data_IF_043942013642
#
_entry.id   IF_043942013642
#
_cell.length_a   1.000
_cell.length_b   1.000
_cell.length_c   1.000
_cell.angle_alpha   90.00
_cell.angle_beta   90.00
_cell.angle_gamma   90.00
#
_symmetry.space_group_name_H-M   'P 1'
#
loop_
_entity.id
_entity.type
_entity.pdbx_description
1 polymer ?
#
# COMPACT_ATOMS: atom_id res chain seq x y z
N UNK A 1 7.64 0.75 10.49
CA UNK A 1 8.52 -1.14 9.90
C UNK A 1 7.77 -1.64 9.35
N UNK A 2 7.61 -2.45 8.32
CA UNK A 2 7.16 -3.58 8.21
C UNK A 2 7.03 -4.51 8.56
N UNK A 3 6.18 -5.29 8.34
CA UNK A 3 5.64 -6.14 8.99
C UNK A 3 5.59 -7.29 7.90
N UNK A 4 6.11 -8.49 8.26
CA UNK A 4 6.07 -9.78 7.16
C UNK A 4 4.73 -10.27 6.66
N UNK A 5 3.66 -10.02 7.31
CA UNK A 5 2.35 -9.61 6.64
C UNK A 5 2.08 -8.79 5.55
N UNK A 6 2.87 -7.44 5.79
CA UNK A 6 2.81 -6.52 4.98
C UNK A 6 3.32 -6.30 3.81
N UNK A 7 4.36 -7.27 3.59
CA UNK A 7 5.92 -7.46 2.79
C UNK A 7 5.59 -8.61 2.27
N UNK A 8 5.66 -9.25 1.06
CA UNK A 8 5.66 -10.25 0.19
C UNK A 8 7.49 -10.57 0.30
N UNK A 9 8.06 -9.44 0.50
CA UNK A 9 9.40 -9.61 0.43
C UNK A 9 9.79 -10.29 1.60
N UNK A 10 9.81 -9.31 2.56
CA UNK A 10 10.10 -9.70 3.71
C UNK A 10 9.61 -11.42 4.73
N UNK A 11 8.45 -11.61 3.90
CA UNK A 11 7.50 -13.22 3.99
C UNK A 11 8.56 -14.18 3.35
N UNK A 12 8.60 -13.92 2.56
CA UNK A 12 9.62 -14.95 1.79
C UNK A 12 11.19 -14.82 2.51
N UNK A 13 11.79 -13.73 3.00
CA UNK A 13 12.73 -14.20 3.63
C UNK A 13 12.60 -14.29 5.39
N UNK A 14 11.44 -14.38 5.64
CA UNK A 14 11.40 -14.83 7.11
C UNK A 14 10.99 -16.47 7.06
N UNK A 15 10.30 -16.77 5.51
CA UNK A 15 10.66 -18.40 5.86
C UNK A 15 11.52 -19.08 5.28
N UNK A 16 12.58 -18.63 4.43
CA UNK A 16 13.68 -18.78 4.80
C UNK A 16 15.10 -18.94 5.54
N UNK A 17 14.67 -17.70 6.46
CA UNK A 17 15.24 -17.93 7.96
C UNK A 17 14.33 -19.22 9.13
N UNK A 18 13.63 -19.78 8.46
CA UNK A 18 12.76 -20.88 9.09
C UNK A 18 12.21 -20.11 10.56
N UNK A 19 11.73 -18.64 10.29
CA UNK A 19 10.75 -17.98 11.42
C UNK A 19 9.70 -17.84 11.11
N UNK A 20 9.42 -18.97 10.55
CA UNK A 20 7.47 -19.39 10.10
C UNK A 20 6.79 -20.08 11.74
N UNK A 21 5.78 -19.90 11.64
CA UNK A 21 4.95 -20.84 12.87
C UNK A 21 5.76 -22.35 13.08
N UNK A 22 6.12 -22.95 11.97
CA UNK A 22 6.30 -24.01 12.21
C UNK A 22 7.75 -24.48 12.99
N UNK A 23 8.77 -23.18 13.44
CA UNK A 23 10.18 -23.46 14.17
C UNK A 23 9.46 -22.91 15.69
N UNK A 24 8.56 -23.69 15.87
CA UNK A 24 7.79 -23.42 17.73
C UNK A 24 8.87 -24.07 18.13
N UNK A 25 9.92 -23.25 18.79
CA UNK A 25 10.68 -23.25 20.33
C UNK A 25 9.59 -23.22 21.12
N UNK A 26 9.22 -24.66 21.81
CA UNK A 26 8.36 -24.75 23.08
C UNK A 26 8.39 -24.02 24.60
N UNK A 27 9.44 -23.48 24.63
CA UNK A 27 9.75 -22.83 25.97
C UNK A 27 10.03 -21.29 25.65
N UNK A 28 9.82 -20.40 24.31
CA UNK A 28 9.60 -19.11 23.86
C UNK A 28 8.08 -18.95 23.76
N UNK A 29 7.70 -18.53 24.83
CA UNK A 29 6.45 -17.94 24.65
C UNK A 29 6.68 -16.50 24.09
N UNK A 30 6.20 -16.84 23.22
CA UNK A 30 6.75 -15.47 21.58
C UNK A 30 5.33 -15.29 21.24
N UNK A 31 5.23 -13.75 21.13
CA UNK A 31 3.87 -12.78 20.37
C UNK A 31 3.85 -13.17 19.46
N UNK A 32 4.58 -14.58 18.62
CA UNK A 32 4.25 -15.28 17.39
C UNK A 32 2.82 -15.86 17.09
N UNK A 33 2.30 -16.29 18.46
CA UNK A 33 1.28 -16.92 18.39
C UNK A 33 0.10 -16.20 17.39
N UNK A 34 0.32 -15.15 18.34
CA UNK A 34 -0.83 -14.02 17.38
C UNK A 34 -0.73 -13.89 15.78
N UNK A 35 0.30 -14.41 14.95
CA UNK A 35 0.95 -14.03 13.42
C UNK A 35 0.58 -14.65 12.63
N UNK A 36 0.36 -16.25 13.65
CA UNK A 36 -0.16 -17.45 12.85
C UNK A 36 -1.04 -17.45 12.04
N UNK A 37 -2.37 -16.57 12.52
CA UNK A 37 -4.21 -16.56 11.95
C UNK A 37 -3.51 -15.77 10.62
N UNK A 38 -2.34 -15.02 10.66
CA UNK A 38 -2.34 -13.77 9.32
C UNK A 38 -1.51 -15.02 8.02
N UNK A 39 -0.92 -15.62 8.46
CA UNK A 39 -0.75 -16.65 7.08
C UNK A 39 -1.55 -17.06 6.40
N UNK A 40 -2.46 -17.57 7.25
CA UNK A 40 -3.76 -18.07 6.51
C UNK A 40 -4.83 -17.52 6.09
N UNK A 41 -4.45 -16.36 5.94
CA UNK A 41 -5.61 -15.16 5.37
C UNK A 41 -5.67 -15.24 4.26
N UNK A 42 -6.74 -14.95 3.22
CA UNK A 42 -6.69 -14.78 1.73
C UNK A 42 -6.87 -13.43 1.55
N UNK A 43 -5.34 -12.66 1.34
CA UNK A 43 -4.68 -11.99 0.75
C UNK A 43 -5.46 -11.69 -0.35
N UNK A 44 -5.81 -12.11 -1.07
CA UNK A 44 -6.53 -12.22 -2.71
C UNK A 44 -7.84 -11.74 -2.37
N UNK A 45 -8.55 -11.36 -1.60
CA UNK A 45 -9.82 -10.53 -1.18
C UNK A 45 -9.93 -9.58 -2.43
N UNK A 46 -9.11 -8.33 -2.43
CA UNK A 46 -9.51 -7.59 -3.54
C UNK A 46 -9.81 -8.03 -4.88
N UNK A 47 -9.50 -9.26 -5.26
CA UNK A 47 -9.30 -10.29 -6.72
C UNK A 47 -10.70 -10.61 -6.67
N UNK A 48 -11.79 -10.50 -5.78
CA UNK A 48 -12.77 -10.87 -5.48
C UNK A 48 -13.48 -10.04 -6.05
N UNK A 49 -14.70 -9.93 -7.20
CA UNK A 49 -14.94 -9.58 -7.67
C UNK A 49 -16.34 -8.70 -6.86
N UNK A 50 -17.23 -9.66 -6.14
CA UNK A 50 -18.08 -9.45 -5.43
C UNK A 50 -17.57 -8.28 -4.65
N UNK A 51 -16.87 -8.53 -3.74
CA UNK A 51 -16.19 -7.75 -2.87
C UNK A 51 -15.61 -6.34 -3.22
N UNK A 52 -15.09 -6.03 -4.75
CA UNK A 52 -14.61 -5.04 -5.10
C UNK A 52 -15.68 -4.47 -5.77
N UNK A 53 -17.06 -4.98 -6.42
CA UNK A 53 -18.49 -4.21 -6.13
C UNK A 53 -18.73 -3.92 -5.19
N UNK A 54 -19.08 -4.31 -4.36
CA UNK A 54 -19.41 -3.36 -2.81
C UNK A 54 -18.57 -2.15 -2.61
N UNK A 55 -17.25 -2.30 -2.79
CA UNK A 55 -16.54 -1.16 -2.33
C UNK A 55 -16.60 -0.16 -3.40
N UNK A 56 -16.50 -0.38 -4.47
CA UNK A 56 -16.80 0.77 -5.86
C UNK A 56 -18.21 0.99 -5.61
N UNK A 57 -19.34 0.35 -4.90
CA UNK A 57 -20.35 1.61 -4.96
C UNK A 57 -20.49 1.85 -3.45
N UNK A 58 -19.81 1.77 -2.32
CA UNK A 58 -19.32 2.94 -1.13
C UNK A 58 -18.79 3.81 -1.49
N UNK A 59 -17.78 3.65 -2.59
CA UNK A 59 -16.68 4.70 -3.00
C UNK A 59 -17.36 5.85 -3.28
N UNK A 60 -18.08 5.72 -4.32
CA UNK A 60 -19.16 6.55 -5.31
C UNK A 60 -19.97 7.37 -4.04
N UNK A 61 -20.79 6.96 -3.27
CA UNK A 61 -21.48 7.20 -1.67
C UNK A 61 -20.59 8.03 -0.78
N UNK A 62 -19.14 7.86 -1.10
CA UNK A 62 -18.13 8.79 -0.06
C UNK A 62 -17.78 9.88 -0.37
N UNK A 63 -17.27 10.80 0.75
CA UNK A 63 -16.42 11.95 0.39
C UNK A 63 -15.26 12.14 0.70
N UNK A 64 -14.38 10.54 1.46
CA UNK A 64 -13.23 10.53 1.30
C UNK A 64 -13.17 8.87 0.96
N UNK A 65 -11.38 8.82 0.38
CA UNK A 65 -11.24 7.49 -0.03
C UNK A 65 -9.82 7.33 0.74
N UNK A 66 -9.59 6.36 1.49
CA UNK A 66 -8.46 6.93 2.11
C UNK A 66 -7.45 5.35 1.92
N UNK A 67 -6.61 5.11 1.01
CA UNK A 67 -5.90 4.19 0.75
C UNK A 67 -4.89 4.29 1.51
N UNK A 68 -4.23 2.72 2.34
CA UNK A 68 -3.17 2.37 2.60
C UNK A 68 -2.30 1.17 2.75
N UNK A 69 -1.64 0.38 3.20
CA UNK A 69 -1.14 -0.75 3.25
C UNK A 69 -0.36 -1.51 1.73
N UNK A 70 0.26 -2.37 1.98
CA UNK A 70 1.26 -2.68 0.77
C UNK A 70 2.20 -1.65 -0.01
N UNK A 71 2.12 -1.51 -1.13
CA UNK A 71 1.99 -0.22 -1.84
C UNK A 71 0.58 -0.17 -2.86
N UNK A 72 -0.10 0.62 -2.51
CA UNK A 72 -1.54 1.39 -3.23
C UNK A 72 -1.07 1.67 -4.95
N UNK A 73 -0.35 2.26 -5.08
CA UNK A 73 0.52 2.52 -6.69
C UNK A 73 0.35 1.41 -7.27
N UNK A 74 1.01 -0.19 -6.76
CA UNK A 74 1.45 -0.88 -7.40
C UNK A 74 0.17 -1.94 -7.98
N UNK A 75 -1.39 -1.74 -7.20
CA UNK A 75 -2.07 -2.32 -7.17
C UNK A 75 -3.06 -2.45 -8.38
N UNK A 76 -3.53 -2.80 -8.62
CA UNK A 76 -4.41 -3.12 -10.36
C UNK A 76 -6.10 -2.25 -9.68
N UNK A 77 -6.06 -3.28 -8.52
CA UNK A 77 -7.65 -3.24 -8.04
C UNK A 77 -7.78 -1.74 -7.73
N UNK A 78 -6.88 -1.24 -6.89
CA UNK A 78 -6.77 0.63 -6.59
C UNK A 78 -7.10 1.13 -7.86
N UNK A 79 -6.21 1.29 -9.27
CA UNK A 79 -6.39 2.03 -10.03
C UNK A 79 -8.10 1.58 -10.51
N UNK A 80 -8.92 0.35 -10.81
CA UNK A 80 -10.02 0.05 -10.76
C UNK A 80 -11.07 1.01 -9.86
N UNK A 81 -10.99 1.03 -9.16
CA UNK A 81 -11.38 1.90 -8.06
C UNK A 81 -10.98 3.37 -8.25
N UNK A 82 -10.48 3.81 -8.70
CA UNK A 82 -9.96 5.30 -9.15
C UNK A 82 -10.84 5.60 -10.49
N UNK A 83 -10.54 4.64 -11.48
CA UNK A 83 -11.54 4.72 -12.27
C UNK A 83 -13.26 4.77 -12.64
N UNK A 84 -13.63 4.01 -12.04
CA UNK A 84 -15.19 3.61 -11.52
C UNK A 84 -15.58 4.98 -10.99
N UNK A 85 -14.80 5.89 -9.69
CA UNK A 85 -15.26 6.90 -9.40
C UNK A 85 -15.27 8.12 -10.42
N UNK A 86 -14.32 8.12 -11.61
CA UNK A 86 -14.22 9.01 -12.48
C UNK A 86 -15.20 8.62 -13.79
N UNK A 87 -14.78 7.79 -13.86
CA UNK A 87 -16.16 7.03 -15.15
C UNK A 87 -17.81 7.33 -14.63
N UNK A 88 -18.40 7.37 -13.31
CA UNK A 88 -19.10 7.72 -12.83
C UNK A 88 -19.79 9.26 -12.02
N UNK A 89 -18.85 9.87 -12.53
CA UNK A 89 -18.27 11.57 -12.47
C UNK A 89 -18.48 12.18 -10.92
N UNK A 90 -17.99 10.61 -9.97
CA UNK A 90 -17.99 11.28 -8.40
C UNK A 90 -16.75 11.70 -8.03
N UNK A 91 -15.87 11.26 -8.44
CA UNK A 91 -14.58 11.56 -8.43
C UNK A 91 -14.16 13.06 -8.03
N UNK A 92 -15.05 14.09 -8.47
CA UNK A 92 -14.74 15.41 -8.69
C UNK A 92 -14.95 15.89 -6.75
N UNK A 93 -16.47 14.88 -6.42
CA UNK A 93 -16.48 15.14 -5.31
C UNK A 93 -16.00 14.53 -3.54
N UNK A 94 -14.90 13.54 -4.14
CA UNK A 94 -14.08 13.10 -3.28
C UNK A 94 -12.81 13.30 -3.08
N UNK A 95 -12.60 13.46 -1.82
CA UNK A 95 -10.72 13.46 -1.17
C UNK A 95 -10.45 12.24 -1.43
N UNK A 96 -9.22 12.10 -2.07
CA UNK A 96 -8.38 10.87 -2.14
C UNK A 96 -7.16 11.16 -1.44
N UNK A 97 -7.02 10.30 -0.47
CA UNK A 97 -6.09 10.61 0.57
C UNK A 97 -5.01 8.77 0.22
N UNK A 98 -3.86 8.96 0.15
CA UNK A 98 -2.85 7.39 -0.71
C UNK A 98 -2.03 7.81 0.50
N UNK A 99 -1.44 6.61 1.11
CA UNK A 99 -0.09 6.21 1.53
C UNK A 99 0.90 5.24 0.96
N UNK A 100 1.97 6.06 0.19
CA UNK A 100 2.91 5.21 -0.20
C UNK A 100 4.14 5.45 0.19
N UNK A 101 4.76 3.91 -0.02
CA UNK A 101 6.46 3.93 -0.22
C UNK A 101 6.92 4.82 -1.02
N UNK A 102 6.63 5.28 -2.23
CA UNK A 102 7.04 6.32 -2.71
C UNK A 102 8.32 5.14 -3.70
N UNK A 103 8.76 4.23 -3.99
CA UNK A 103 9.83 3.43 -4.57
C UNK A 103 9.68 3.32 -6.10
N UNK A 104 8.05 3.36 -6.63
CA UNK A 104 7.82 3.84 -8.03
C UNK A 104 6.10 4.44 -7.68
N UNK A 105 6.05 5.11 -9.57
CA UNK A 105 5.43 6.00 -9.41
C UNK A 105 4.61 5.42 -10.54
N UNK A 106 3.10 5.13 -10.64
CA UNK A 106 2.47 4.43 -11.47
C UNK A 106 1.90 5.72 -12.85
N UNK A 107 2.55 4.95 -14.20
CA UNK A 107 2.16 6.76 -15.34
C UNK A 107 0.81 7.06 -15.12
N UNK A 108 -0.10 6.30 -15.05
CA UNK A 108 -1.58 6.41 -14.94
C UNK A 108 -1.65 7.50 -13.65
N UNK A 109 -1.34 7.20 -12.27
CA UNK A 109 -1.49 7.79 -11.23
C UNK A 109 -1.73 9.09 -11.15
N UNK A 110 -0.96 10.19 -11.74
CA UNK A 110 -1.19 11.57 -11.15
C UNK A 110 -2.45 11.79 -12.47
N UNK A 111 -2.59 11.43 -13.80
CA UNK A 111 -3.88 11.48 -14.57
C UNK A 111 -5.25 11.13 -13.59
N UNK A 112 -5.25 9.87 -13.04
CA UNK A 112 -6.48 9.98 -12.43
C UNK A 112 -6.43 10.41 -11.45
N UNK A 113 -5.60 10.62 -10.41
CA UNK A 113 -5.73 11.31 -8.85
C UNK A 113 -5.88 13.09 -9.55
N UNK A 114 -5.68 13.00 -10.53
CA UNK A 114 -6.03 14.76 -10.69
C UNK A 114 -7.82 15.43 -11.13
N UNK A 115 -8.34 13.81 -11.18
CA UNK A 115 -9.72 13.79 -11.26
C UNK A 115 -10.65 14.15 -9.86
N UNK A 116 -10.13 13.79 -8.91
CA UNK A 116 -10.47 13.95 -7.56
C UNK A 116 -10.68 15.81 -7.17
N UNK A 117 -11.73 15.76 -6.30
CA UNK A 117 -11.67 16.63 -5.20
C UNK A 117 -10.24 17.31 -4.89
N UNK A 118 -9.80 16.74 -4.16
CA UNK A 118 -8.50 17.38 -3.57
C UNK A 118 -7.28 15.52 -3.43
N UNK A 119 -6.30 15.52 -3.26
CA UNK A 119 -5.04 14.38 -3.13
C UNK A 119 -4.53 15.08 -1.99
N UNK A 120 -4.40 14.02 -1.08
CA UNK A 120 -3.17 14.06 -0.20
C UNK A 120 -2.12 13.19 -0.38
N UNK A 121 -1.01 12.86 -0.15
CA UNK A 121 -0.42 11.87 -0.30
C UNK A 121 1.13 12.06 1.06
N UNK A 122 0.74 10.92 1.58
CA UNK A 122 1.45 10.65 2.81
C UNK A 122 2.37 9.66 2.14
N UNK A 123 4.17 10.18 2.72
CA UNK A 123 4.94 9.60 2.11
C UNK A 123 5.22 8.71 3.46
N UNK A 124 5.47 7.54 3.13
CA UNK A 124 6.77 6.43 4.36
C UNK A 124 7.74 6.55 4.40
N UNK A 125 8.40 7.61 5.53
CA UNK A 125 10.10 7.51 5.18
C UNK A 125 10.84 7.49 7.10
N UNK A 126 11.02 6.56 7.00
CA UNK A 126 12.13 6.26 8.03
C UNK A 126 13.38 6.88 8.59
N UNK A 127 13.58 7.19 7.64
CA UNK A 127 15.52 8.02 7.84
C UNK A 127 15.67 8.66 6.05
N UNK A 128 17.04 9.27 6.40
CA UNK A 128 17.68 10.02 4.43
C UNK A 128 18.96 8.99 4.68
N UNK A 129 19.08 8.97 3.16
CA UNK A 129 20.43 8.00 3.00
C UNK A 129 20.53 6.44 3.11
N UNK A 130 21.86 6.18 3.43
CA UNK A 130 22.32 4.78 4.32
C UNK A 130 21.16 4.45 5.18
N UNK A 131 20.62 5.14 5.80
CA UNK A 131 19.93 4.73 7.49
C UNK A 131 18.39 4.62 6.76
N UNK A 132 18.22 5.05 5.32
CA UNK A 132 16.54 5.12 5.15
C UNK A 132 16.81 3.60 4.25
N UNK A 133 17.80 3.43 3.62
CA UNK A 133 18.59 2.08 3.11
C UNK A 133 18.30 0.79 3.85
N UNK A 134 19.04 1.26 4.90
CA UNK A 134 19.09 -0.01 6.12
C UNK A 134 18.11 -0.14 6.40
N UNK A 135 16.81 0.37 7.01
CA UNK A 135 15.73 0.29 7.65
C UNK A 135 14.69 0.11 6.79
N UNK A 136 14.67 -0.06 4.93
CA UNK A 136 13.48 0.09 4.24
C UNK A 136 13.93 -0.75 3.06
N UNK A 137 15.38 -1.50 3.33
CA UNK A 137 15.58 -2.54 2.42
C UNK A 137 14.55 -3.63 1.37
N UNK A 138 14.74 -3.33 0.22
CA UNK A 138 15.87 -3.24 -0.44
C UNK A 138 15.72 -2.23 -1.03
N UNK A 139 15.04 -0.83 -0.75
CA UNK A 139 14.66 0.32 -1.24
C UNK A 139 15.98 1.24 -1.38
N UNK A 140 15.91 2.21 -2.82
CA UNK A 140 17.01 2.68 -2.76
C UNK A 140 16.73 4.29 -2.73
N UNK A 141 17.25 5.10 -2.05
CA UNK A 141 17.19 6.24 -1.22
C UNK A 141 17.04 7.14 -2.66
N UNK A 142 18.20 7.81 -3.35
CA UNK A 142 17.94 8.34 -4.22
C UNK A 142 16.53 8.43 -5.59
N UNK A 143 16.36 6.95 -5.31
CA UNK A 143 15.32 6.84 -6.20
C UNK A 143 14.02 7.68 -5.63
N UNK A 144 13.42 7.18 -4.69
CA UNK A 144 12.83 7.45 -4.02
C UNK A 144 12.55 8.86 -3.32
N UNK A 145 14.02 9.62 -2.91
CA UNK A 145 13.99 10.91 -2.95
C UNK A 145 13.15 11.97 -4.43
N UNK A 146 13.76 11.07 -5.59
CA UNK A 146 13.32 11.53 -6.86
C UNK A 146 11.79 11.79 -7.13
N UNK A 147 11.27 10.14 -6.76
CA UNK A 147 9.99 9.76 -6.72
C UNK A 147 8.93 11.18 -5.42
N UNK A 148 9.43 11.39 -4.66
CA UNK A 148 8.88 12.30 -3.87
C UNK A 148 9.42 13.91 -4.56
N UNK A 149 10.18 14.22 -4.84
CA UNK A 149 10.38 15.97 -5.90
C UNK A 149 8.98 15.67 -6.80
N UNK A 150 8.89 14.51 -7.46
CA UNK A 150 7.76 14.29 -8.19
C UNK A 150 6.28 14.79 -8.11
N UNK A 151 6.42 14.19 -7.31
CA UNK A 151 5.13 13.86 -6.53
C UNK A 151 4.73 15.28 -5.53
N UNK A 152 5.22 16.23 -4.85
CA UNK A 152 5.24 17.51 -4.80
C UNK A 152 5.38 18.78 -5.95
N UNK A 153 5.87 18.22 -6.96
CA UNK A 153 5.54 19.18 -8.20
C UNK A 153 4.26 19.19 -8.56
N UNK A 154 3.86 17.63 -8.51
CA UNK A 154 2.17 17.57 -9.01
C UNK A 154 0.88 18.06 -7.88
N UNK A 155 1.21 17.95 -6.59
CA UNK A 155 0.67 18.53 -5.67
C UNK A 155 0.57 19.98 -5.32
N UNK A 156 1.24 21.01 -6.07
CA UNK A 156 1.44 22.32 -5.97
C UNK A 156 0.41 22.71 -7.03
#
# INVERSE_FOLDING_TARGET
MCFPYASSELWKEWKQLGWNSDNKDPNKETSWKYYDGYFEEDYSWPKNKTNMDKIKEAAIKSKLIHVTGGEPTLNPEFFDLLKHCIDTNTAKDIALEVTTNATKIHPRFFDMASKFKRLRLTVSMDGVGSTYEYVRYPANYDSVHKNILRYNEFVK
#
